data_IF_229341305283
#
_entry.id   IF_229341305283
#
_cell.length_a   1.000
_cell.length_b   1.000
_cell.length_c   1.000
_cell.angle_alpha   90.00
_cell.angle_beta   90.00
_cell.angle_gamma   90.00
#
_symmetry.space_group_name_H-M   'P 1'
#
loop_
_entity.id
_entity.type
_entity.pdbx_description
1 polymer ?
#
# COMPACT_ATOMS: atom_id res chain seq x y z
N UNK A 1 -1.29 -3.38 39.73
CA UNK A 1 0.22 -3.22 39.34
C UNK A 1 0.20 -3.40 37.86
N UNK A 2 0.13 -3.07 37.14
CA UNK A 2 0.20 -3.52 35.31
C UNK A 2 2.05 -3.68 35.55
N UNK A 3 2.52 -4.82 35.06
CA UNK A 3 3.43 -5.13 34.37
C UNK A 3 4.51 -4.24 33.60
N UNK A 4 5.40 -3.92 33.86
CA UNK A 4 6.46 -2.81 33.09
C UNK A 4 6.54 -3.60 31.85
N UNK A 5 6.62 -2.70 30.67
CA UNK A 5 6.61 -3.08 29.43
C UNK A 5 8.19 -3.47 29.37
N UNK A 6 8.61 -4.84 28.68
CA UNK A 6 9.78 -5.47 28.56
C UNK A 6 10.46 -4.76 27.12
N UNK A 7 11.98 -4.36 27.42
CA UNK A 7 12.49 -3.83 26.20
C UNK A 7 12.46 -4.32 24.73
N UNK A 8 12.18 -5.71 24.59
CA UNK A 8 11.84 -5.95 23.91
C UNK A 8 10.83 -6.27 23.28
N UNK A 9 9.29 -6.00 23.85
CA UNK A 9 8.01 -5.28 23.54
C UNK A 9 8.57 -4.12 22.91
N UNK A 10 8.74 -3.37 23.50
CA UNK A 10 9.08 -1.87 22.70
C UNK A 10 10.07 -1.93 21.21
N UNK A 11 10.75 -2.52 21.09
CA UNK A 11 11.43 -3.01 20.20
C UNK A 11 10.46 -3.53 19.26
N UNK A 12 9.94 -4.68 19.36
CA UNK A 12 9.56 -5.48 18.69
C UNK A 12 8.20 -4.47 17.86
N UNK A 13 7.37 -3.94 18.88
CA UNK A 13 6.43 -2.85 18.20
C UNK A 13 7.47 -1.27 17.65
N UNK A 14 7.95 -0.90 17.53
CA UNK A 14 8.98 -0.15 16.36
C UNK A 14 9.08 -0.86 15.74
N UNK A 15 9.65 -2.24 15.41
CA UNK A 15 10.29 -2.58 14.52
C UNK A 15 8.81 -2.80 13.40
N UNK A 16 7.53 -3.49 14.17
CA UNK A 16 6.50 -3.84 13.24
C UNK A 16 5.78 -2.60 12.64
N UNK A 17 6.13 -1.35 13.99
CA UNK A 17 5.39 -0.11 12.79
C UNK A 17 6.27 0.43 11.73
N UNK A 18 7.76 0.13 11.82
CA UNK A 18 8.49 0.48 11.03
C UNK A 18 8.06 -0.10 9.35
N UNK A 19 7.85 -1.46 9.74
CA UNK A 19 7.33 -2.47 8.13
C UNK A 19 6.03 -2.05 8.28
N UNK A 20 4.66 -1.59 8.85
CA UNK A 20 3.97 -1.24 8.12
C UNK A 20 4.23 0.22 7.54
N UNK A 21 4.61 1.15 8.14
CA UNK A 21 5.19 2.29 7.33
C UNK A 21 5.72 1.95 5.79
N UNK A 22 7.13 0.94 5.43
CA UNK A 22 7.66 0.78 4.86
C UNK A 22 6.26 0.06 3.69
N UNK A 23 5.67 -0.94 3.95
CA UNK A 23 4.73 -1.18 3.21
C UNK A 23 3.68 -0.01 2.97
N UNK A 24 3.04 0.73 3.70
CA UNK A 24 2.13 2.02 3.13
C UNK A 24 3.09 2.96 1.90
N UNK A 25 4.73 3.02 2.16
CA UNK A 25 5.51 3.65 1.10
C UNK A 25 5.39 2.97 -0.22
N UNK A 26 5.45 1.62 -0.01
CA UNK A 26 5.29 0.93 -1.59
C UNK A 26 4.09 1.25 -1.67
N UNK A 27 3.15 0.91 -1.41
CA UNK A 27 1.67 0.88 -1.96
C UNK A 27 1.09 2.23 -2.66
N UNK A 28 1.90 3.36 -2.11
CA UNK A 28 1.50 4.63 -2.31
C UNK A 28 2.65 4.86 -4.02
N UNK A 29 3.63 4.58 -3.48
CA UNK A 29 4.61 4.10 -5.40
C UNK A 29 4.32 3.62 -6.38
N UNK A 30 3.31 2.58 -5.74
CA UNK A 30 2.86 1.57 -7.18
C UNK A 30 1.64 2.23 -7.42
N UNK A 31 1.13 2.73 -6.45
CA UNK A 31 0.07 3.49 -7.25
C UNK A 31 0.20 4.66 -7.81
N UNK A 32 1.16 5.20 -7.57
CA UNK A 32 1.35 6.16 -8.09
C UNK A 32 1.90 6.02 -9.27
N UNK A 33 2.55 5.50 -9.68
CA UNK A 33 3.24 4.49 -10.69
C UNK A 33 2.14 3.92 -11.87
N UNK A 34 1.44 2.81 -11.19
CA UNK A 34 0.02 3.13 -12.26
C UNK A 34 -0.81 3.77 -12.21
N UNK A 35 -0.62 5.25 -11.28
CA UNK A 35 -1.92 6.14 -11.57
C UNK A 35 -1.04 7.15 -12.87
N UNK A 36 -0.13 7.64 -12.61
CA UNK A 36 1.29 8.45 -13.79
C UNK A 36 1.62 7.96 -14.92
N UNK A 37 0.83 6.44 -15.17
CA UNK A 37 0.89 5.46 -16.40
C UNK A 37 -0.61 6.02 -17.66
N UNK A 38 -1.45 6.60 -16.39
CA UNK A 38 -2.68 6.76 -17.07
C UNK A 38 -2.87 8.04 -18.49
N UNK A 39 -1.48 8.28 -19.07
CA UNK A 39 -1.18 9.26 -20.03
C UNK A 39 -0.38 8.70 -21.04
N UNK A 40 0.72 7.75 -20.81
CA UNK A 40 1.23 6.58 -21.66
C UNK A 40 0.41 5.92 -22.36
N UNK A 41 0.94 6.13 -24.06
CA UNK A 41 0.53 5.28 -24.82
C UNK A 41 1.51 3.90 -24.74
N UNK A 42 1.17 2.66 -24.40
CA UNK A 42 2.10 1.72 -24.80
C UNK A 42 2.48 0.79 -23.40
N UNK A 43 2.15 0.50 -22.22
CA UNK A 43 2.69 0.32 -20.96
C UNK A 43 2.13 -1.42 -20.69
N UNK A 44 3.36 -1.90 -19.77
CA UNK A 44 3.21 -3.21 -19.04
C UNK A 44 3.36 -3.38 -17.73
N UNK A 45 2.22 -4.25 -16.84
CA UNK A 45 2.47 -3.62 -15.43
C UNK A 45 2.51 -4.64 -15.02
N UNK A 46 2.91 -5.76 -13.68
CA UNK A 46 2.66 -6.67 -13.02
C UNK A 46 2.01 -6.82 -11.66
N UNK A 47 1.15 -7.49 -11.59
CA UNK A 47 -0.03 -7.27 -10.50
C UNK A 47 0.41 -8.75 -10.00
N UNK A 48 0.82 -9.35 -8.77
CA UNK A 48 0.94 -10.42 -8.13
C UNK A 48 1.78 -11.70 -9.22
N UNK A 49 2.80 -11.33 -9.72
CA UNK A 49 3.29 -11.98 -10.65
C UNK A 49 2.81 -12.09 -11.80
N UNK A 50 1.51 -11.74 -12.39
CA UNK A 50 1.02 -11.31 -13.77
C UNK A 50 1.31 -10.02 -14.54
N UNK A 51 2.22 -10.31 -15.96
CA UNK A 51 2.24 -9.65 -16.93
C UNK A 51 1.04 -8.76 -17.59
N UNK A 52 0.63 -7.95 -17.09
CA UNK A 52 -0.25 -6.94 -18.01
C UNK A 52 0.01 -5.95 -18.79
N UNK A 53 -0.49 -6.55 -20.09
CA UNK A 53 0.27 -4.95 -21.39
C UNK A 53 -0.90 -4.53 -21.93
N UNK A 54 -0.99 -3.23 -21.99
CA UNK A 54 -2.01 -1.83 -22.09
C UNK A 54 -1.51 -1.43 -23.64
N UNK A 55 -1.48 -1.60 -24.83
CA UNK A 55 -1.09 -1.52 -26.12
C UNK A 55 -1.62 -0.19 -26.66
N UNK A 56 -0.67 0.26 -27.57
CA UNK A 56 -1.02 1.55 -28.25
C UNK A 56 -1.99 1.62 -28.99
N UNK A 57 -2.87 2.87 -28.84
CA UNK A 57 -3.97 3.20 -29.81
C UNK A 57 -3.30 3.44 -31.27
N UNK A 58 -3.51 2.56 -32.30
CA UNK A 58 -3.84 2.70 -33.63
C UNK A 58 -4.90 3.35 -34.14
N UNK A 59 -4.92 3.54 -35.53
CA UNK A 59 -6.35 4.12 -36.37
C UNK A 59 -7.25 3.10 -36.51
N UNK A 60 -7.10 1.82 -36.10
CA UNK A 60 -8.19 0.77 -36.09
C UNK A 60 -8.80 0.70 -35.01
N UNK A 61 -9.33 1.70 -34.58
CA UNK A 61 -10.89 1.93 -33.56
C UNK A 61 -11.36 1.00 -32.88
N UNK A 62 -10.99 0.03 -31.86
CA UNK A 62 -11.70 -1.21 -31.63
C UNK A 62 -12.40 -0.33 -29.98
N UNK A 63 -13.21 0.21 -30.38
CA UNK A 63 -13.37 0.37 -28.81
C UNK A 63 -14.12 -0.44 -27.43
N UNK A 64 -14.50 -2.03 -28.07
CA UNK A 64 -14.26 -3.16 -27.07
C UNK A 64 -12.76 -3.33 -26.27
N UNK A 65 -11.92 -3.28 -27.05
CA UNK A 65 -10.42 -3.20 -26.31
C UNK A 65 -10.12 -2.32 -25.54
N UNK A 66 -10.12 -0.92 -26.07
CA UNK A 66 -10.23 0.23 -25.31
C UNK A 66 -11.18 0.08 -23.89
N UNK A 67 -11.70 -0.23 -23.96
CA UNK A 67 -12.53 -0.38 -22.70
C UNK A 67 -12.30 -1.04 -21.96
N UNK A 68 -11.77 -2.37 -22.22
CA UNK A 68 -11.52 -3.46 -21.58
C UNK A 68 -10.19 -3.52 -20.86
N UNK A 69 -9.41 -2.51 -21.60
CA UNK A 69 -8.20 -1.75 -20.84
C UNK A 69 -8.21 -1.19 -19.44
N UNK A 70 -8.99 0.15 -19.86
CA UNK A 70 -9.67 0.70 -19.05
C UNK A 70 -10.00 0.40 -17.54
N UNK A 71 -10.98 -1.16 -18.12
CA UNK A 71 -11.25 -1.13 -16.84
C UNK A 71 -10.41 -2.34 -16.25
N UNK A 72 -9.30 -2.72 -16.76
CA UNK A 72 -8.35 -2.96 -16.05
C UNK A 72 -7.21 -2.38 -15.40
N UNK A 73 -7.17 -1.10 -15.68
CA UNK A 73 -6.21 -0.20 -15.46
C UNK A 73 -7.09 0.27 -13.86
N UNK A 74 -8.40 0.80 -13.66
CA UNK A 74 -9.36 1.29 -13.06
C UNK A 74 -9.66 0.14 -12.21
N UNK A 75 -9.43 -0.87 -12.25
CA UNK A 75 -9.32 -2.11 -11.87
C UNK A 75 -8.21 -2.27 -10.29
N UNK A 76 -6.64 -2.23 -11.07
CA UNK A 76 -5.88 -2.27 -10.41
C UNK A 76 -5.45 -0.55 -9.63
N UNK A 77 -6.07 0.30 -10.22
CA UNK A 77 -5.89 1.40 -9.22
C UNK A 77 -6.84 0.96 -8.12
N UNK A 78 -8.18 0.41 -8.18
CA UNK A 78 -8.44 0.35 -6.99
C UNK A 78 -7.99 -0.51 -6.09
N UNK A 79 -7.46 -1.54 -6.46
CA UNK A 79 -6.67 -2.88 -5.84
C UNK A 79 -5.45 -2.03 -4.86
N UNK A 80 -4.76 -1.20 -5.90
CA UNK A 80 -3.69 -0.25 -5.23
C UNK A 80 -3.98 0.17 -4.15
N UNK A 81 -5.45 0.96 -4.32
CA UNK A 81 -5.91 2.05 -3.27
C UNK A 81 -6.12 1.33 -1.82
N UNK A 82 -7.19 -0.33 -2.24
CA UNK A 82 -7.11 -1.16 -1.27
C UNK A 82 -5.95 -1.14 -0.18
N UNK A 83 -4.85 -1.43 -0.88
CA UNK A 83 -3.54 -1.79 0.17
C UNK A 83 -3.28 -0.82 0.67
N UNK A 84 -3.75 0.53 0.32
CA UNK A 84 -3.10 1.74 0.70
C UNK A 84 -4.00 1.91 2.07
N UNK A 85 -4.86 1.94 1.39
CA UNK A 85 -6.44 1.88 2.52
C UNK A 85 -5.66 0.83 4.17
N UNK A 86 -5.61 0.12 3.67
CA UNK A 86 -5.23 -1.30 4.85
C UNK A 86 -3.63 -1.11 5.24
N UNK A 87 -2.88 -0.74 4.78
CA UNK A 87 -1.30 -0.20 5.55
C UNK A 87 -1.58 0.91 6.43
N UNK A 88 -2.89 1.89 5.95
CA UNK A 88 -2.93 3.28 6.98
C UNK A 88 -3.71 2.50 8.29
N UNK A 89 -4.45 1.56 7.96
CA UNK A 89 -5.09 1.02 9.07
C UNK A 89 -3.92 0.32 10.04
N UNK A 90 -2.73 -0.63 9.47
CA UNK A 90 -1.88 -1.12 10.28
C UNK A 90 -1.33 0.04 10.92
N UNK A 91 -0.84 0.91 10.48
CA UNK A 91 0.12 2.08 10.80
C UNK A 91 -0.45 2.78 11.78
N UNK A 92 -2.09 3.30 11.68
CA UNK A 92 -2.73 3.75 12.95
C UNK A 92 -2.76 2.75 13.80
N UNK A 93 -3.25 1.26 14.27
CA UNK A 93 -3.12 0.57 14.95
C UNK A 93 -1.94 0.12 15.66
N UNK A 94 -0.17 -0.14 14.93
CA UNK A 94 1.15 -0.06 15.35
C UNK A 94 1.19 0.74 16.05
N UNK A 95 0.51 2.55 15.60
CA UNK A 95 0.96 3.60 16.49
C UNK A 95 0.28 3.55 17.74
N UNK A 96 -0.89 3.22 18.05
CA UNK A 96 -1.43 3.17 19.24
C UNK A 96 -0.96 1.95 19.89
N UNK A 97 -0.32 1.14 19.39
CA UNK A 97 0.44 -0.17 20.62
C UNK A 97 1.10 0.76 20.63
N UNK A 98 2.26 1.11 20.01
CA UNK A 98 3.43 1.64 20.96
C UNK A 98 3.18 3.14 21.66
N UNK A 99 2.12 3.61 21.53
CA UNK A 99 1.79 4.78 22.29
C UNK A 99 1.38 4.20 23.66
N UNK A 100 0.50 3.11 23.84
CA UNK A 100 -0.43 1.99 24.84
C UNK A 100 1.27 2.32 25.67
N UNK A 101 2.55 1.24 25.44
CA UNK A 101 3.69 0.47 25.58
C UNK A 101 4.22 1.83 26.30
N UNK A 102 4.41 3.08 25.40
CA UNK A 102 5.02 4.18 26.39
C UNK A 102 4.13 5.10 27.12
N UNK A 103 3.11 5.27 27.47
CA UNK A 103 2.13 5.73 28.66
C UNK A 103 2.61 4.70 29.91
N UNK A 104 2.66 2.92 29.55
CA UNK A 104 2.78 2.12 30.83
C UNK A 104 3.70 2.58 31.23
N UNK A 105 4.85 2.97 30.48
CA UNK A 105 6.40 2.88 30.75
C UNK A 105 6.42 4.02 31.43
N UNK A 106 5.94 5.49 31.30
CA UNK A 106 5.48 6.41 32.25
C UNK A 106 5.01 6.04 33.59
N UNK A 107 3.64 5.67 33.30
CA UNK A 107 3.11 5.35 34.75
C UNK A 107 3.80 4.36 35.37
N UNK A 108 4.60 3.43 35.04
CA UNK A 108 6.24 2.95 35.58
C UNK A 108 6.94 3.56 36.47
N UNK A 109 7.47 4.83 36.16
CA UNK A 109 8.67 5.23 36.25
C UNK A 109 8.27 6.30 37.34
#
# INVERSE_FOLDING_TARGET
MSKMPEPKEVTMAAEALSAALDGLKKAESDYAKVKGLGEQQGYSVHVNGVAISVAVMDGSYQGALVRGREMIHLGALKALQGLIDYWKYEVAGRRAALRQIATDLAEAA
#
